data_IF_491675019750
#
_entry.id   IF_491675019750
#
_cell.length_a   1.000
_cell.length_b   1.000
_cell.length_c   1.000
_cell.angle_alpha   90.00
_cell.angle_beta   90.00
_cell.angle_gamma   90.00
#
_symmetry.space_group_name_H-M   'P 1'
#
loop_
_entity.id
_entity.type
_entity.pdbx_description
1 polymer ?
#
# COMPACT_ATOMS: atom_id res chain seq x y z
N UNK A 1 -1.21 -10.21 -3.53
CA UNK A 1 -0.93 -11.73 -3.37
C UNK A 1 0.86 -11.94 -2.79
N UNK A 2 1.48 -11.73 -3.29
CA UNK A 2 3.25 -12.24 -2.32
C UNK A 2 2.77 -11.38 -0.79
N UNK A 3 3.04 -10.04 -1.19
CA UNK A 3 2.50 -9.36 0.26
C UNK A 3 1.83 -9.56 0.94
N UNK A 4 1.02 -10.16 0.97
CA UNK A 4 -0.14 -11.15 1.91
C UNK A 4 0.74 -12.39 2.04
N UNK A 5 1.00 -12.69 1.45
CA UNK A 5 1.40 -14.42 1.76
C UNK A 5 2.26 -13.84 3.06
N UNK A 6 3.58 -13.09 3.20
CA UNK A 6 4.00 -12.56 4.29
C UNK A 6 3.90 -12.11 5.35
N UNK A 7 2.74 -10.90 5.20
CA UNK A 7 2.37 -10.04 5.88
C UNK A 7 0.81 -10.57 6.69
N UNK A 8 -0.23 -11.21 6.08
CA UNK A 8 -1.43 -11.84 6.79
C UNK A 8 -1.37 -12.68 8.29
N UNK A 9 -0.12 -13.61 7.76
CA UNK A 9 0.33 -14.70 9.36
C UNK A 9 0.45 -13.68 10.42
N UNK A 10 0.88 -12.61 9.94
CA UNK A 10 1.36 -11.62 10.85
C UNK A 10 0.27 -10.54 11.48
N UNK A 11 -1.03 -10.69 11.16
CA UNK A 11 -2.19 -9.69 11.34
C UNK A 11 -2.05 -8.23 11.08
N UNK A 12 -0.93 -8.16 10.00
CA UNK A 12 -0.56 -6.94 9.61
C UNK A 12 -1.47 -6.76 8.34
N UNK A 13 -2.55 -7.28 7.57
CA UNK A 13 -3.19 -7.33 6.52
C UNK A 13 -4.72 -7.44 7.23
N UNK A 14 -5.57 -6.48 6.73
CA UNK A 14 -6.71 -5.62 7.57
C UNK A 14 -7.94 -6.42 6.62
N UNK A 15 -8.74 -7.17 6.77
CA UNK A 15 -9.86 -7.02 6.60
C UNK A 15 -10.06 -8.97 5.21
N UNK A 16 -9.01 -9.43 5.99
CA UNK A 16 -8.67 -11.01 5.58
C UNK A 16 -9.90 -11.55 6.82
N UNK A 17 -10.19 -13.01 6.57
CA UNK A 17 -10.85 -14.08 6.83
C UNK A 17 -9.92 -14.68 7.84
N UNK A 18 -9.99 -15.73 8.52
CA UNK A 18 -8.93 -16.91 9.38
C UNK A 18 -8.55 -17.88 8.31
N UNK A 19 -10.13 -18.11 7.31
CA UNK A 19 -9.26 -18.95 5.88
C UNK A 19 -8.87 -18.61 5.45
N UNK A 20 -8.67 -17.61 4.87
CA UNK A 20 -8.13 -16.49 4.07
C UNK A 20 -6.90 -16.56 4.17
N UNK A 21 -6.51 -16.43 5.67
CA UNK A 21 -4.86 -16.24 5.95
C UNK A 21 -4.63 -17.86 6.34
N UNK A 22 -5.40 -18.80 6.57
CA UNK A 22 -4.85 -20.13 6.65
C UNK A 22 -4.32 -20.37 5.38
N UNK A 23 -5.20 -20.02 4.14
CA UNK A 23 -4.93 -20.21 2.57
C UNK A 23 -3.61 -20.05 2.20
N UNK A 24 -3.26 -18.74 2.73
CA UNK A 24 -2.34 -17.67 2.24
C UNK A 24 -0.71 -18.65 3.32
N UNK A 25 -0.92 -19.62 4.15
CA UNK A 25 0.19 -19.87 4.75
C UNK A 25 0.28 -21.52 4.05
N UNK A 26 -0.94 -21.58 3.41
CA UNK A 26 -0.25 -23.11 2.86
C UNK A 26 0.53 -23.08 1.81
N UNK A 27 0.55 -22.37 0.91
CA UNK A 27 1.58 -21.56 -0.42
C UNK A 27 0.68 -20.79 -1.21
N UNK A 28 1.47 -21.10 -2.84
CA UNK A 28 1.42 -20.31 -3.81
C UNK A 28 -0.04 -20.98 -4.38
N UNK A 29 -0.44 -22.03 -4.44
CA UNK A 29 -1.66 -22.81 -5.17
C UNK A 29 -2.55 -22.41 -4.60
N UNK A 30 -2.61 -22.63 -2.81
CA UNK A 30 -3.76 -22.18 -1.86
C UNK A 30 -4.19 -20.54 -2.45
N UNK A 31 -3.17 -19.51 -2.24
CA UNK A 31 -3.27 -18.27 -2.02
C UNK A 31 -4.11 -18.13 -3.14
N UNK A 32 -4.03 -18.29 -4.67
CA UNK A 32 -4.21 -17.98 -5.73
C UNK A 32 -5.99 -18.31 -5.80
N UNK A 33 -6.54 -19.31 -4.68
CA UNK A 33 -7.90 -19.79 -4.94
C UNK A 33 -8.32 -18.89 -3.57
N UNK A 34 -7.48 -18.82 -2.40
CA UNK A 34 -7.85 -17.60 -1.46
C UNK A 34 -9.10 -16.44 -1.71
N UNK A 35 -9.78 -16.27 -2.68
CA UNK A 35 -10.52 -15.66 -3.07
C UNK A 35 -9.55 -13.63 -1.94
N UNK A 36 -8.61 -13.51 -2.50
CA UNK A 36 -8.10 -12.56 -2.38
C UNK A 36 -8.67 -11.38 -2.05
N UNK A 37 -8.88 -9.86 -1.76
CA UNK A 37 -9.01 -8.60 -2.01
C UNK A 37 -8.58 -8.22 -3.39
N UNK A 38 -8.94 -7.22 -4.28
CA UNK A 38 -8.54 -7.11 -5.37
C UNK A 38 -7.12 -5.88 -5.56
N UNK A 39 -6.67 -5.17 -5.76
CA UNK A 39 -6.17 -3.95 -6.05
C UNK A 39 -6.95 -2.52 -5.90
N UNK A 40 -8.51 -2.66 -6.40
CA UNK A 40 -9.16 -1.54 -5.82
C UNK A 40 -9.84 -1.71 -5.05
N UNK A 41 -10.34 -2.74 -4.34
CA UNK A 41 -10.73 -3.02 -3.16
C UNK A 41 -9.47 -2.18 -2.14
N UNK A 42 -8.19 -3.00 -1.78
CA UNK A 42 -6.93 -2.35 -1.39
C UNK A 42 -6.80 -0.80 -1.37
N UNK A 43 -6.92 0.25 -2.43
CA UNK A 43 -7.28 1.65 -2.81
C UNK A 43 -8.54 2.02 -1.91
N UNK A 44 -9.61 1.15 -2.09
CA UNK A 44 -10.54 2.13 -1.59
C UNK A 44 -10.38 2.10 -0.06
N UNK A 45 -10.25 1.22 0.54
CA UNK A 45 -9.93 0.96 2.00
C UNK A 45 -8.84 1.63 2.21
N UNK A 46 -8.04 2.57 1.60
CA UNK A 46 -7.33 3.27 2.23
C UNK A 46 -5.60 2.50 2.20
N UNK A 47 -6.02 0.82 2.32
CA UNK A 47 -4.76 0.04 2.56
C UNK A 47 -3.48 0.32 1.49
N UNK A 48 -3.50 0.72 0.54
CA UNK A 48 -2.90 1.06 -1.21
C UNK A 48 -3.00 2.30 -1.30
N UNK A 49 -1.97 3.33 -1.49
CA UNK A 49 -2.15 4.66 -2.54
C UNK A 49 -1.81 3.99 -3.52
N UNK A 50 -2.94 4.19 -4.52
CA UNK A 50 -1.89 3.95 -5.88
C UNK A 50 -3.40 4.77 -6.42
N UNK A 51 -2.05 5.46 -7.73
CA UNK A 51 -2.82 6.56 -8.73
C UNK A 51 -2.12 7.54 -9.00
N UNK A 52 -2.46 8.82 -10.02
CA UNK A 52 -1.45 9.56 -10.06
C UNK A 52 -0.99 10.66 -9.44
N UNK A 53 -0.12 11.16 -9.57
CA UNK A 53 0.56 12.31 -8.76
C UNK A 53 -0.48 13.29 -7.65
N UNK A 54 -1.39 13.78 -8.51
CA UNK A 54 -2.14 14.68 -8.09
C UNK A 54 -3.25 13.80 -7.31
N UNK A 55 -3.77 12.78 -7.16
CA UNK A 55 -4.69 11.99 -6.24
C UNK A 55 -4.02 11.39 -5.32
N UNK A 56 -2.58 10.99 -5.21
CA UNK A 56 -1.90 11.09 -4.32
C UNK A 56 -1.44 11.72 -2.97
N UNK A 57 -1.42 13.20 -4.05
CA UNK A 57 -1.39 14.20 -2.91
C UNK A 57 -2.24 14.86 -2.46
N UNK A 58 -3.65 14.49 -2.78
CA UNK A 58 -4.83 14.82 -2.44
C UNK A 58 -5.15 14.03 -0.89
N UNK A 59 -4.86 12.77 -1.25
CA UNK A 59 -5.09 11.81 -0.19
C UNK A 59 -4.15 11.81 1.13
N UNK A 60 -2.83 12.51 0.87
CA UNK A 60 -1.65 12.91 1.49
C UNK A 60 -2.25 13.93 2.58
N UNK A 61 -2.27 14.78 1.86
CA UNK A 61 -3.23 16.15 2.68
C UNK A 61 -4.31 16.35 3.29
N UNK A 62 -4.68 14.86 3.37
CA UNK A 62 -6.80 14.71 3.53
C UNK A 62 -5.91 13.61 5.04
N UNK A 63 -4.99 12.73 4.82
CA UNK A 63 -4.44 12.53 5.93
C UNK A 63 -3.40 13.28 7.14
N UNK A 64 -3.08 14.60 6.37
CA UNK A 64 -2.52 15.10 6.87
C UNK A 64 -3.51 16.15 8.20
N UNK A 65 -4.38 16.59 7.21
CA UNK A 65 -5.89 17.32 8.27
C UNK A 65 -6.23 16.70 9.26
N UNK A 66 -6.36 14.97 9.10
CA UNK A 66 -6.55 14.00 9.94
C UNK A 66 -5.84 13.90 10.91
N UNK A 67 -4.34 13.80 10.85
CA UNK A 67 -3.45 13.49 11.80
C UNK A 67 -2.48 14.87 12.10
N UNK A 68 -3.22 16.42 12.89
CA UNK A 68 -2.22 17.53 12.86
C UNK A 68 -0.94 17.41 13.52
N UNK A 69 -0.32 16.11 14.08
CA UNK A 69 0.83 15.91 14.60
C UNK A 69 1.72 14.93 13.89
N UNK A 70 1.35 14.67 12.39
CA UNK A 70 1.84 14.02 11.48
C UNK A 70 3.31 14.40 10.97
N UNK A 71 4.82 13.63 11.68
CA UNK A 71 5.68 14.50 11.02
C UNK A 71 6.60 13.98 10.15
N UNK A 72 6.19 12.12 9.60
CA UNK A 72 6.94 11.66 8.69
C UNK A 72 5.66 10.49 8.11
N UNK A 73 6.21 10.34 6.73
CA UNK A 73 5.43 9.12 5.86
C UNK A 73 6.33 8.31 5.53
N UNK A 74 6.04 6.69 5.49
CA UNK A 74 7.06 5.91 4.77
C UNK A 74 6.24 5.56 4.09
N UNK A 75 7.17 5.85 2.82
CA UNK A 75 6.71 5.00 1.38
C UNK A 75 7.58 4.10 0.88
N UNK A 76 6.78 2.93 1.39
CA UNK A 76 7.00 1.93 0.90
C UNK A 76 6.69 1.22 -0.78
N UNK A 77 7.66 -0.08 -0.91
CA UNK A 77 7.06 -0.50 -2.39
C UNK A 77 7.31 -2.14 -1.72
N UNK A 78 6.11 -2.43 -2.69
CA UNK A 78 5.70 -4.17 -2.56
C UNK A 78 7.35 -4.71 -2.42
N UNK A 79 7.24 -5.81 -1.82
CA UNK A 79 8.52 -6.92 -1.85
C UNK A 79 8.14 -7.52 -3.77
N UNK A 80 8.97 -7.53 -4.44
CA UNK A 80 9.44 -8.08 -5.69
C UNK A 80 9.19 -7.04 -7.11
N UNK A 81 9.14 -5.76 -6.33
CA UNK A 81 8.70 -4.24 -7.44
C UNK A 81 10.45 -4.32 -8.21
N UNK A 82 10.45 -4.47 -8.99
CA UNK A 82 11.68 -4.12 -9.68
C UNK A 82 12.36 -3.11 -9.49
N UNK A 83 13.55 -3.13 -9.66
CA UNK A 83 14.31 -2.13 -9.15
C UNK A 83 14.04 -0.81 -9.85
N UNK A 84 14.36 -0.38 -11.36
CA UNK A 84 13.91 0.46 -12.12
C UNK A 84 12.61 1.13 -11.51
N UNK A 85 11.53 0.34 -11.76
CA UNK A 85 10.17 0.97 -11.31
C UNK A 85 9.99 1.62 -10.23
N UNK A 86 10.98 1.30 -8.67
CA UNK A 86 10.57 1.94 -7.83
C UNK A 86 11.79 2.95 -7.37
N UNK A 87 12.67 3.27 -8.56
CA UNK A 87 13.76 4.82 -8.82
C UNK A 87 12.33 5.58 -9.43
N UNK A 88 11.94 5.12 -10.78
CA UNK A 88 11.05 5.62 -11.22
C UNK A 88 9.77 6.63 -10.61
N UNK A 89 9.53 5.73 -9.29
CA UNK A 89 8.60 6.04 -8.57
C UNK A 89 8.64 7.19 -7.35
N UNK A 90 10.14 6.56 -6.60
CA UNK A 90 10.42 7.32 -5.58
C UNK A 90 11.31 8.72 -6.75
N UNK A 91 11.45 9.00 -7.80
CA UNK A 91 11.77 9.75 -8.46
C UNK A 91 10.52 10.52 -8.46
N UNK A 92 9.42 10.25 -9.25
CA UNK A 92 8.18 10.81 -9.42
C UNK A 92 7.23 11.33 -8.21
N UNK A 93 7.95 10.77 -7.01
CA UNK A 93 7.02 10.89 -5.61
C UNK A 93 7.62 12.18 -5.48
N UNK A 94 9.44 11.94 -5.42
CA UNK A 94 9.99 13.60 -4.82
C UNK A 94 9.54 14.78 -5.35
N UNK A 95 9.58 15.08 -6.75
CA UNK A 95 9.09 16.08 -7.88
C UNK A 95 7.96 16.05 -8.05
N UNK A 96 7.14 15.72 -7.86
CA UNK A 96 5.87 15.74 -7.94
C UNK A 96 4.77 16.33 -7.49
N UNK A 97 4.70 15.04 -5.81
CA UNK A 97 4.27 14.76 -4.49
C UNK A 97 4.81 15.48 -3.40
N UNK A 98 5.95 15.53 -3.32
CA UNK A 98 6.56 16.16 -1.92
C UNK A 98 6.59 17.84 -2.04
N UNK A 99 6.60 18.44 -2.58
CA UNK A 99 6.71 19.69 -2.62
C UNK A 99 5.29 20.45 -2.38
N UNK A 100 4.21 19.73 -2.56
CA UNK A 100 2.93 19.43 -2.54
C UNK A 100 2.27 19.52 -0.63
N UNK A 101 3.33 18.78 -0.43
CA UNK A 101 2.59 17.90 0.81
C UNK A 101 3.64 18.86 2.11
N UNK A 102 4.64 19.27 1.74
CA UNK A 102 5.40 20.19 2.85
C UNK A 102 4.84 20.79 3.01
N UNK A 103 4.57 21.03 4.69
CA UNK A 103 3.83 22.52 5.82
C UNK A 103 5.14 23.14 5.69
N UNK A 104 5.25 25.03 5.07
CA UNK A 104 6.27 25.97 5.54
C UNK A 104 6.96 25.30 7.09
#
# INVERSE_FOLDING_TARGET
EENMKMFAPLGMVKGLTDDQIGQLSKGSQFAKTANLPTLEQAVESGSWLVGTPESITEKLLEIQARYPGLKAINVGQVIGTPEKVILEQLDRFGKEIMPKIKTP
#
